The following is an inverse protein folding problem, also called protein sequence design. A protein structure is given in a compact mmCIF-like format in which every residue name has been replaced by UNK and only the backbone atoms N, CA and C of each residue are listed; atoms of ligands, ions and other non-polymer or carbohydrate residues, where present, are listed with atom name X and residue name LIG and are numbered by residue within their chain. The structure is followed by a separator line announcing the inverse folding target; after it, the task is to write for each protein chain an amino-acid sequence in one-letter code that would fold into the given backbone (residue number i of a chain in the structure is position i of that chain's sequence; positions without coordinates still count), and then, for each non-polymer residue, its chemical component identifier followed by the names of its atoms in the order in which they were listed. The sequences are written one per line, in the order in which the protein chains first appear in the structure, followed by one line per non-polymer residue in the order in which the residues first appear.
data_IF_721938588332
#
_entry.id   IF_721938588332
#
_cell.length_a   1.000
_cell.length_b   1.000
_cell.length_c   1.000
_cell.angle_alpha   90.00
_cell.angle_beta   90.00
_cell.angle_gamma   90.00
#
_symmetry.space_group_name_H-M   'P 1'
#
loop_
_entity.id
_entity.type
_entity.pdbx_description
1 polymer ?
#
# COMPACT_ATOMS: atom_id res chain seq x y z
N UNK A 1 -0.15 39.82 -36.13
CA UNK A 1 0.08 39.14 -34.76
C UNK A 1 1.07 38.27 -34.57
N UNK A 2 2.25 38.13 -33.84
CA UNK A 2 3.12 37.02 -34.40
C UNK A 2 2.56 36.30 -33.04
N UNK A 3 2.32 35.41 -33.26
CA UNK A 3 2.01 33.83 -32.66
C UNK A 3 2.51 34.08 -30.58
N UNK A 4 1.42 33.65 -29.93
CA UNK A 4 1.66 33.81 -28.80
C UNK A 4 2.87 33.35 -27.99
N UNK A 5 3.68 34.22 -27.30
CA UNK A 5 4.55 33.69 -26.82
C UNK A 5 4.49 32.07 -26.12
N UNK A 6 5.26 31.35 -26.59
CA UNK A 6 5.30 29.64 -25.99
C UNK A 6 6.10 30.03 -24.60
N UNK A 7 4.99 30.12 -23.57
CA UNK A 7 5.49 29.97 -22.28
C UNK A 7 6.83 29.48 -21.93
N UNK A 8 7.67 29.61 -21.60
CA UNK A 8 9.36 29.20 -21.08
C UNK A 8 9.34 28.72 -19.51
N UNK A 9 9.57 27.53 -19.62
CA UNK A 9 9.28 27.38 -17.83
C UNK A 9 8.17 27.53 -17.14
N UNK A 10 7.47 26.35 -17.56
CA UNK A 10 6.93 25.38 -16.15
C UNK A 10 8.47 24.63 -16.02
N UNK A 11 9.09 24.58 -14.80
CA UNK A 11 9.79 23.35 -14.31
C UNK A 11 8.92 21.73 -14.28
N UNK A 12 9.76 21.25 -15.08
CA UNK A 12 8.92 19.81 -14.70
C UNK A 12 9.32 19.48 -13.03
N UNK A 13 8.10 20.15 -12.28
CA UNK A 13 7.59 20.02 -10.96
C UNK A 13 6.92 18.58 -11.50
N UNK A 14 7.76 17.52 -11.61
CA UNK A 14 7.08 15.94 -11.30
C UNK A 14 5.95 15.86 -10.12
N UNK A 15 4.91 16.17 -10.71
CA UNK A 15 3.89 16.26 -9.52
C UNK A 15 3.69 14.52 -9.13
N UNK A 16 4.28 14.35 -7.42
CA UNK A 16 4.05 13.20 -7.38
C UNK A 16 2.15 12.72 -7.62
N UNK A 17 2.49 11.68 -8.68
CA UNK A 17 1.53 10.78 -8.71
C UNK A 17 1.37 9.92 -8.10
N UNK A 18 0.02 8.86 -7.60
CA UNK A 18 -0.18 7.55 -7.14
C UNK A 18 -0.60 7.02 -7.90
N UNK A 19 -0.62 5.61 -8.29
CA UNK A 19 -1.59 4.74 -9.02
C UNK A 19 -2.18 3.64 -8.02
N UNK A 20 -3.40 3.35 -7.61
CA UNK A 20 -3.92 2.26 -7.27
C UNK A 20 -3.38 0.85 -8.15
N UNK A 21 -3.47 0.12 -7.81
CA UNK A 21 -2.78 -1.36 -8.81
C UNK A 21 -3.98 -2.44 -8.08
N UNK A 22 -4.79 -2.63 -9.26
CA UNK A 22 -5.76 -3.74 -8.64
C UNK A 22 -5.71 -5.19 -9.69
N UNK A 23 -6.18 -6.64 -9.02
CA UNK A 23 -6.48 -7.16 -10.35
C UNK A 23 -7.93 -7.93 -10.15
N UNK A 24 -8.29 -8.50 -11.50
CA UNK A 24 -9.28 -8.69 -11.14
C UNK A 24 -9.18 -10.18 -10.83
N UNK A 25 -10.28 -10.86 -10.25
CA UNK A 25 -10.06 -12.21 -9.58
C UNK A 25 -9.01 -12.30 -8.56
N UNK A 26 -9.28 -11.44 -7.21
CA UNK A 26 -8.14 -11.95 -6.85
C UNK A 26 -8.26 -12.65 -5.12
N UNK A 27 -7.57 -13.97 -5.69
CA UNK A 27 -7.84 -14.96 -4.45
C UNK A 27 -7.31 -15.29 -3.04
N UNK A 28 -6.25 -14.15 -2.85
CA UNK A 28 -5.73 -13.69 -1.14
C UNK A 28 -6.38 -13.05 -0.94
N UNK A 29 -7.78 -12.39 -0.39
CA UNK A 29 -8.02 -11.40 -0.19
C UNK A 29 -8.56 -11.63 1.74
N UNK A 30 -8.11 -12.69 2.18
CA UNK A 30 -8.38 -12.93 3.53
C UNK A 30 -6.90 -12.42 4.30
N UNK A 31 -5.54 -12.95 3.17
CA UNK A 31 -4.13 -12.86 3.78
C UNK A 31 -3.76 -11.11 3.55
N UNK A 32 -4.08 -10.59 2.38
CA UNK A 32 -3.49 -9.27 1.79
C UNK A 32 -4.70 -8.38 1.36
N UNK A 33 -4.72 -7.05 1.60
CA UNK A 33 -5.37 -6.18 0.99
C UNK A 33 -5.70 -6.53 -0.72
N UNK A 34 -6.44 -5.90 -0.91
CA UNK A 34 -7.01 -5.98 -2.58
C UNK A 34 -6.83 -5.04 -2.96
N UNK A 35 -5.44 -4.87 -3.28
CA UNK A 35 -5.02 -3.38 -4.15
C UNK A 35 -3.82 -2.91 -3.46
N UNK A 36 -3.12 -2.24 -4.22
CA UNK A 36 -1.57 -2.12 -3.56
C UNK A 36 -1.17 -0.72 -4.11
N UNK A 37 -0.73 0.43 -3.70
CA UNK A 37 -0.14 1.77 -4.48
C UNK A 37 1.26 1.87 -5.02
N UNK A 38 1.03 2.57 -5.74
CA UNK A 38 2.91 2.79 -6.02
C UNK A 38 2.48 4.00 -7.01
N UNK A 39 3.97 4.32 -6.21
CA UNK A 39 4.61 6.06 -6.69
C UNK A 39 5.14 6.32 -8.22
N UNK A 40 5.89 5.14 -8.24
CA UNK A 40 6.73 4.44 -9.52
C UNK A 40 6.03 3.69 -10.24
N UNK A 41 6.46 3.75 -11.95
CA UNK A 41 5.76 2.61 -12.57
C UNK A 41 6.07 1.51 -12.07
N UNK A 42 4.86 0.76 -12.67
CA UNK A 42 4.83 -0.58 -12.17
C UNK A 42 4.53 -2.04 -13.17
N UNK A 43 5.42 -2.79 -12.67
CA UNK A 43 5.04 -4.06 -14.23
C UNK A 43 4.01 -4.59 -13.97
N UNK A 44 3.36 -5.35 -15.35
CA UNK A 44 2.50 -5.87 -15.36
C UNK A 44 1.60 -6.87 -14.17
N UNK A 45 3.35 -7.92 -13.41
CA UNK A 45 2.76 -8.28 -12.29
C UNK A 45 3.66 -7.97 -10.75
N UNK A 46 3.25 -6.99 -10.27
CA UNK A 46 3.77 -6.15 -9.59
C UNK A 46 3.55 -6.82 -7.87
N UNK A 47 2.41 -6.96 -8.00
CA UNK A 47 1.91 -7.35 -6.77
C UNK A 47 0.97 -8.85 -6.55
N UNK A 48 1.22 -9.19 -8.19
CA UNK A 48 -0.23 -10.57 -7.95
C UNK A 48 0.94 -11.72 -7.84
N UNK A 49 0.28 -13.16 -7.23
CA UNK A 49 0.77 -14.11 -6.88
C UNK A 49 1.40 -14.85 -8.55
N UNK A 50 2.35 -15.58 -8.28
CA UNK A 50 1.95 -16.99 -9.34
C UNK A 50 0.85 -17.47 -9.25
N UNK A 51 0.52 -17.94 -10.61
CA UNK A 51 -0.39 -18.53 -10.97
C UNK A 51 -1.79 -18.15 -10.83
N UNK A 52 -2.19 -16.68 -10.97
CA UNK A 52 -3.17 -15.77 -10.85
C UNK A 52 -3.33 -15.58 -12.63
N UNK A 53 -4.97 -16.02 -12.93
CA UNK A 53 -5.25 -15.39 -14.18
C UNK A 53 -5.10 -14.08 -14.21
N UNK A 54 -4.68 -13.24 -15.86
CA UNK A 54 -4.83 -11.99 -15.99
C UNK A 54 -3.84 -10.98 -15.41
N UNK A 55 -3.38 -9.45 -15.82
CA UNK A 55 -2.41 -8.94 -14.92
C UNK A 55 -2.93 -7.72 -14.18
N UNK A 56 -1.97 -7.35 -13.70
CA UNK A 56 -2.48 -6.30 -12.68
C UNK A 56 -2.96 -4.92 -13.52
N UNK A 57 -3.87 -4.05 -13.10
CA UNK A 57 -4.41 -3.29 -13.45
C UNK A 57 -4.05 -1.91 -12.84
N UNK A 58 -3.16 -0.93 -13.53
CA UNK A 58 -2.39 0.20 -13.22
C UNK A 58 -3.46 1.95 -13.30
N UNK A 59 -4.35 1.97 -12.01
CA UNK A 59 -5.27 3.50 -11.96
C UNK A 59 -4.83 4.30 -11.70
N UNK A 60 -4.01 5.32 -12.47
CA UNK A 60 -3.61 6.53 -11.91
C UNK A 60 -4.35 7.58 -11.12
N UNK A 61 -3.97 8.08 -9.95
CA UNK A 61 -5.15 9.33 -9.40
C UNK A 61 -5.29 10.60 -10.75
N UNK A 62 -4.22 10.89 -11.23
CA UNK A 62 -4.28 11.46 -12.23
C UNK A 62 -3.40 11.56 -13.19
N UNK A 63 -4.32 12.20 -14.52
CA UNK A 63 -3.72 12.01 -15.94
C UNK A 63 -2.44 13.32 -16.50
N UNK A 64 -2.08 12.92 -16.75
CA UNK A 64 -0.40 13.64 -17.68
C UNK A 64 -1.05 14.03 -18.89
N UNK A 65 -0.11 15.22 -19.67
CA UNK A 65 0.29 16.10 -18.64
C UNK A 65 -0.47 17.42 -17.94
N UNK A 66 -1.77 17.30 -18.14
CA UNK A 66 -2.89 18.30 -17.55
C UNK A 66 -3.08 17.99 -16.19
N UNK A 67 -2.68 16.80 -15.43
CA UNK A 67 -2.58 16.55 -14.18
C UNK A 67 -4.31 16.67 -13.35
N UNK A 68 -5.02 16.26 -14.71
CA UNK A 68 -6.66 16.17 -14.42
C UNK A 68 -6.60 14.55 -13.54
N UNK A 69 -8.04 14.59 -12.56
CA UNK A 69 -8.04 13.32 -11.78
C UNK A 69 -8.48 12.80 -13.27
N UNK A 70 -8.21 11.06 -12.56
CA UNK A 70 -8.88 9.97 -13.30
C UNK A 70 -9.81 9.52 -12.77
N UNK A 71 -11.22 10.57 -12.66
CA UNK A 71 -12.41 10.26 -11.97
C UNK A 71 -13.48 10.39 -13.48
N UNK A 72 -14.13 9.32 -13.86
CA UNK A 72 -15.27 9.56 -14.95
C UNK A 72 -16.28 10.49 -13.72
N UNK A 73 -16.85 11.54 -15.24
CA UNK A 73 -17.80 12.89 -14.30
C UNK A 73 -18.64 12.53 -14.07
N UNK A 74 -19.17 11.39 -14.54
CA UNK A 74 -20.51 10.51 -13.67
C UNK A 74 -19.70 10.02 -12.02
N UNK A 75 -19.17 9.37 -11.79
CA UNK A 75 -18.57 9.29 -10.32
C UNK A 75 -18.89 10.62 -9.97
N UNK A 76 -17.38 11.61 -10.32
CA UNK A 76 -17.09 12.67 -9.67
C UNK A 76 -18.84 13.32 -8.82
N UNK A 77 -19.82 13.11 -10.16
CA UNK A 77 -20.69 14.11 -9.68
C UNK A 77 -21.72 12.91 -8.59
N UNK A 78 -21.74 11.81 -8.87
CA UNK A 78 -21.91 11.16 -7.28
C UNK A 78 -21.25 11.15 -6.33
N UNK A 79 -20.27 10.90 -6.31
CA UNK A 79 -19.92 10.98 -4.58
C UNK A 79 -19.86 12.59 -4.12
N UNK A 80 -19.85 13.66 -5.37
CA UNK A 80 -20.16 14.95 -4.59
C UNK A 80 -21.83 15.47 -4.53
N UNK A 81 -22.71 15.00 -5.19
CA UNK A 81 -24.05 14.52 -4.70
C UNK A 81 -24.22 13.69 -3.60
N UNK A 82 -23.68 12.76 -3.33
CA UNK A 82 -23.79 11.81 -1.96
C UNK A 82 -23.52 12.09 -0.87
N UNK A 83 -22.26 13.00 -0.94
CA UNK A 83 -21.87 13.61 0.39
C UNK A 83 -22.81 14.59 0.64
N UNK A 84 -22.92 15.63 -0.50
CA UNK A 84 -23.27 17.33 -0.57
C UNK A 84 -21.82 18.18 -0.62
N UNK A 85 -20.83 17.49 -0.92
CA UNK A 85 -19.42 17.75 -0.56
C UNK A 85 -18.37 17.66 -1.54
N UNK A 86 -17.54 18.50 -2.17
CA UNK A 86 -16.39 18.28 -2.95
C UNK A 86 -15.42 17.42 -1.88
N UNK A 87 -14.97 16.64 -2.30
CA UNK A 87 -13.76 15.43 -1.69
C UNK A 87 -12.54 15.45 -2.82
N UNK A 88 -11.20 15.93 -1.64
CA UNK A 88 -10.67 15.80 -2.88
C UNK A 88 -9.77 14.68 -3.61
N UNK A 89 -9.09 14.51 -4.53
CA UNK A 89 -9.27 12.91 -5.39
C UNK A 89 -8.41 12.24 -4.42
N UNK A 90 -7.30 12.66 -3.76
CA UNK A 90 -6.73 11.65 -2.63
C UNK A 90 -7.52 11.44 -1.46
N UNK A 91 -8.70 11.42 -0.94
CA UNK A 91 -9.34 11.77 0.10
C UNK A 91 -10.32 10.38 -0.34
N UNK A 92 -11.03 10.70 -1.75
CA UNK A 92 -11.62 9.55 -2.33
C UNK A 92 -11.03 8.36 -2.70
N UNK A 93 -9.87 8.69 -2.84
CA UNK A 93 -8.84 7.27 -2.77
C UNK A 93 -8.38 6.80 -1.81
N UNK A 94 -8.10 7.49 -0.61
CA UNK A 94 -7.90 7.08 0.73
C UNK A 94 -9.10 5.76 1.38
N UNK A 95 -10.42 6.45 1.56
CA UNK A 95 -12.06 5.64 1.33
C UNK A 95 -11.42 4.43 0.98
N UNK A 96 -11.23 4.46 -0.73
CA UNK A 96 -11.07 3.19 -1.48
C UNK A 96 -9.69 2.30 -0.88
N UNK A 97 -9.11 2.81 -0.40
CA UNK A 97 -8.01 2.02 0.29
C UNK A 97 -7.94 1.52 1.58
N UNK A 98 -8.83 2.37 2.31
CA UNK A 98 -9.24 1.72 3.62
C UNK A 98 -10.12 0.47 3.84
N UNK A 99 -11.37 0.65 2.40
CA UNK A 99 -11.84 -0.69 2.44
C UNK A 99 -10.83 -1.77 1.80
N UNK A 100 -9.96 -1.60 0.79
CA UNK A 100 -9.41 -2.76 0.07
C UNK A 100 -8.90 -3.26 1.64
N UNK A 101 -8.56 -2.61 2.30
CA UNK A 101 -7.80 -3.16 3.22
C UNK A 101 -8.25 -4.19 4.75
N UNK A 102 -9.47 -3.34 4.56
CA UNK A 102 -10.72 -3.93 5.95
C UNK A 102 -10.91 -5.20 5.59
N UNK A 103 -10.45 -6.19 7.05
CA UNK A 103 -10.51 -7.24 6.90
C UNK A 103 -12.49 -7.79 6.95
N UNK A 104 -13.16 -6.90 7.20
CA UNK A 104 -14.51 -7.03 7.36
C UNK A 104 -15.09 -7.09 5.81
N UNK A 105 -14.42 -5.64 5.03
CA UNK A 105 -15.16 -6.01 3.89
C UNK A 105 -14.57 -6.65 2.86
N UNK A 106 -13.35 -7.22 3.08
CA UNK A 106 -12.62 -8.32 2.11
C UNK A 106 -13.02 -9.87 2.52
N UNK A 107 -13.59 -10.34 3.65
CA UNK A 107 -13.93 -11.50 3.87
C UNK A 107 -15.56 -11.42 3.74
N UNK A 108 -16.43 -10.41 4.10
CA UNK A 108 -17.67 -10.32 3.78
C UNK A 108 -18.61 -10.45 2.06
N UNK A 109 -17.27 -9.89 1.00
CA UNK A 109 -16.98 -9.92 -0.60
C UNK A 109 -16.37 -10.75 -1.08
N UNK A 110 -15.84 -11.75 -0.25
CA UNK A 110 -14.87 -13.03 -0.75
C UNK A 110 -14.98 -13.63 -1.72
N UNK A 111 -16.15 -14.35 -1.91
CA UNK A 111 -16.68 -14.16 -3.48
C UNK A 111 -16.48 -14.02 -4.40
N UNK A 112 -16.92 -12.52 -4.18
CA UNK A 112 -17.11 -11.85 -5.79
C UNK A 112 -15.47 -11.02 -5.57
N UNK A 113 -15.10 -10.95 -4.94
CA UNK A 113 -13.34 -10.45 -5.32
C UNK A 113 -12.34 -11.26 -6.06
N UNK A 114 -12.60 -12.65 -6.03
CA UNK A 114 -12.49 -13.63 -6.10
C UNK A 114 -12.41 -14.05 -7.57
N UNK A 115 -14.02 -13.95 -8.07
CA UNK A 115 -14.60 -13.74 -9.72
C UNK A 115 -14.40 -12.58 -10.45
N UNK A 116 -14.60 -11.31 -9.47
CA UNK A 116 -14.25 -10.00 -10.81
C UNK A 116 -13.23 -8.80 -10.13
N UNK A 117 -13.34 -7.63 -10.21
CA UNK A 117 -12.80 -6.43 -9.83
C UNK A 117 -13.21 -5.90 -8.72
N UNK A 118 -13.07 -5.50 -7.67
CA UNK A 118 -12.99 -4.92 -6.09
C UNK A 118 -14.51 -4.18 -6.67
N UNK A 119 -16.04 -3.75 -5.70
CA UNK A 119 -16.45 -3.35 -5.91
C UNK A 119 -16.73 -2.19 -4.34
N UNK A 120 -16.52 -1.15 -4.37
CA UNK A 120 -16.27 -0.41 -3.59
C UNK A 120 -18.05 0.31 -3.19
N UNK A 121 -18.00 -0.21 -2.06
CA UNK A 121 -19.24 0.94 -1.39
C UNK A 121 -19.01 1.74 -0.68
N UNK A 122 -20.01 2.33 -1.14
CA UNK A 122 -19.55 4.46 -0.26
C UNK A 122 -20.58 4.36 1.00
N UNK A 123 -20.77 4.82 2.42
CA UNK A 123 -20.89 4.77 3.34
C UNK A 123 -22.12 5.52 2.99
N UNK A 124 -23.08 6.02 3.90
CA UNK A 124 -23.91 7.01 4.02
C UNK A 124 -23.76 7.97 4.87
N UNK A 125 -22.38 7.69 6.02
CA UNK A 125 -22.31 8.83 6.87
C UNK A 125 -21.04 9.33 6.38
N UNK A 126 -21.13 10.66 5.93
CA UNK A 126 -19.81 11.46 5.66
C UNK A 126 -18.59 11.47 6.70
N UNK A 127 -19.54 11.30 8.16
CA UNK A 127 -18.03 11.28 8.94
C UNK A 127 -17.13 10.43 8.88
N UNK A 128 -18.13 9.50 8.98
CA UNK A 128 -17.39 7.63 8.36
C UNK A 128 -16.41 7.53 7.04
N UNK A 129 -17.25 8.34 6.55
CA UNK A 129 -15.86 8.48 5.04
C UNK A 129 -14.61 9.20 5.30
N UNK A 130 -15.06 9.95 5.55
CA UNK A 130 -13.86 11.32 6.44
C UNK A 130 -12.67 10.45 7.32
N UNK A 131 -13.20 9.51 7.98
CA UNK A 131 -12.55 8.69 9.34
C UNK A 131 -11.78 7.87 8.43
N UNK A 132 -12.25 6.92 7.79
CA UNK A 132 -11.87 6.06 6.80
C UNK A 132 -10.75 6.92 5.77
N UNK A 133 -11.29 7.72 4.53
CA UNK A 133 -10.60 8.25 4.29
C UNK A 133 -9.31 8.74 4.79
N UNK A 134 -9.29 9.19 6.21
CA UNK A 134 -7.93 9.67 6.67
C UNK A 134 -6.64 8.57 6.91
N UNK A 135 -7.29 7.62 7.60
CA UNK A 135 -6.92 5.74 7.55
C UNK A 135 -6.10 5.76 6.37
N UNK A 136 -6.85 5.54 5.58
CA UNK A 136 -6.35 5.11 4.02
C UNK A 136 -5.12 5.84 3.42
N UNK A 137 -5.46 6.98 3.71
CA UNK A 137 -4.38 7.92 3.29
C UNK A 137 -3.00 7.84 3.83
N UNK A 138 -2.89 8.27 5.26
CA UNK A 138 -1.96 7.29 6.75
C UNK A 138 -1.60 6.07 5.83
N UNK A 139 -2.24 4.75 5.41
CA UNK A 139 -2.02 3.54 4.77
C UNK A 139 -0.85 3.76 3.52
N UNK A 140 -1.69 4.48 2.42
CA UNK A 140 -0.72 4.94 1.35
C UNK A 140 0.54 5.37 1.46
N UNK A 141 0.32 6.52 2.77
CA UNK A 141 1.87 7.21 2.70
C UNK A 141 2.59 6.56 3.59
N UNK A 142 2.48 5.37 4.20
CA UNK A 142 2.87 3.86 4.62
C UNK A 142 3.65 3.36 3.20
N UNK A 143 2.88 2.65 2.93
CA UNK A 143 3.32 2.17 1.57
C UNK A 143 4.08 2.66 -0.12
N UNK A 144 3.89 3.91 0.40
CA UNK A 144 4.39 4.69 -0.44
C UNK A 144 6.01 5.29 0.08
N UNK A 145 5.95 5.07 1.11
CA UNK A 145 7.58 5.26 2.31
C UNK A 145 7.67 6.79 2.21
N UNK A 146 6.42 7.44 2.30
CA UNK A 146 6.13 8.92 2.51
C UNK A 146 6.71 9.15 3.49
N UNK A 147 7.93 9.95 3.71
CA UNK A 147 8.54 10.99 5.21
C UNK A 147 7.67 11.08 6.39
N UNK A 148 6.50 12.12 5.88
CA UNK A 148 5.78 12.58 6.57
C UNK A 148 4.90 11.68 7.49
N UNK A 149 4.08 10.96 6.45
CA UNK A 149 3.15 9.93 7.21
C UNK A 149 4.06 8.49 7.80
N UNK A 150 4.93 8.27 7.18
CA UNK A 150 6.33 7.04 8.23
C UNK A 150 6.01 8.08 9.79
N UNK A 151 6.54 9.39 9.96
CA UNK A 151 7.39 10.27 10.73
C UNK A 151 5.74 10.25 11.64
N UNK A 152 5.11 10.68 11.34
CA UNK A 152 3.27 10.45 11.64
C UNK A 152 3.50 8.82 12.47
N UNK A 153 3.08 8.20 11.41
CA UNK A 153 2.72 7.00 12.55
C UNK A 153 3.14 6.50 13.27
N UNK A 154 4.99 6.69 12.77
CA UNK A 154 5.93 5.99 14.00
C UNK A 154 5.90 6.94 15.17
N UNK A 155 5.37 8.01 15.29
CA UNK A 155 5.02 8.57 16.85
C UNK A 155 3.95 8.45 17.26
N UNK A 156 2.78 8.02 16.31
CA UNK A 156 1.40 7.74 16.56
C UNK A 156 1.72 6.10 17.66
N UNK A 157 2.42 4.79 16.74
CA UNK A 157 2.63 3.52 16.62
C UNK A 157 3.21 3.08 17.44
N UNK A 158 4.54 3.77 18.09
CA UNK A 158 6.12 3.71 18.72
C UNK A 158 6.00 2.50 19.76
N UNK A 159 5.92 1.81 19.30
CA UNK A 159 6.39 0.36 20.02
C UNK A 159 7.85 -0.13 20.00
N UNK A 160 8.28 0.92 20.62
CA UNK A 160 10.01 0.86 20.18
C UNK A 160 10.38 -1.03 20.81
N UNK A 161 9.41 -1.54 21.19
CA UNK A 161 9.60 -3.02 21.61
C UNK A 161 9.94 -3.97 20.22
N UNK A 162 8.83 -3.50 19.30
CA UNK A 162 8.65 -3.86 17.99
C UNK A 162 10.11 -3.88 16.60
N UNK A 163 10.90 -4.68 16.15
CA UNK A 163 11.92 -4.51 15.57
C UNK A 163 12.92 -4.27 15.94
N UNK A 164 13.53 -4.25 16.91
CA UNK A 164 14.36 -3.74 17.91
C UNK A 164 15.92 -5.12 17.58
N UNK A 165 16.79 -4.43 16.65
CA UNK A 165 17.96 -4.99 16.73
C UNK A 165 18.72 -5.86 17.74
N UNK A 166 19.03 -7.09 18.07
CA UNK A 166 19.33 -7.78 19.07
C UNK A 166 20.94 -8.87 18.14
N UNK A 167 22.21 -8.80 19.49
CA UNK A 167 22.84 -9.48 19.10
C UNK A 167 23.55 -11.12 19.88
N UNK A 168 23.44 -12.15 19.30
CA UNK A 168 23.92 -13.15 20.52
C UNK A 168 25.39 -12.63 20.82
N UNK A 169 26.45 -12.38 19.66
CA UNK A 169 28.22 -12.72 19.71
C UNK A 169 28.50 -11.73 19.44
N UNK A 170 28.36 -11.65 17.50
CA UNK A 170 29.38 -10.81 17.10
C UNK A 170 28.05 -9.79 15.91
N UNK A 171 28.34 -8.99 16.00
CA UNK A 171 27.74 -7.29 14.80
C UNK A 171 27.69 -8.20 13.56
N UNK A 172 27.30 -9.49 13.32
CA UNK A 172 27.13 -10.30 11.73
C UNK A 172 25.94 -9.19 11.00
N UNK A 173 25.89 -8.51 10.34
CA UNK A 173 24.16 -7.76 9.68
C UNK A 173 24.13 -8.80 8.48
N UNK A 174 24.76 -9.41 8.00
CA UNK A 174 24.65 -10.00 6.76
C UNK A 174 23.74 -11.12 7.11
N UNK A 175 22.59 -10.92 5.57
CA UNK A 175 21.10 -12.00 5.84
C UNK A 175 22.35 -13.16 5.31
N UNK A 176 21.51 -13.95 6.11
CA UNK A 176 21.97 -15.50 5.33
C UNK A 176 20.93 -16.65 5.71
N UNK A 177 20.48 -17.22 6.67
CA UNK A 177 19.78 -17.93 6.86
C UNK A 177 18.50 -17.50 7.62
N UNK A 178 17.61 -17.04 7.04
CA UNK A 178 16.51 -17.00 7.71
C UNK A 178 15.87 -17.62 8.66
N UNK A 179 15.13 -17.16 9.88
CA UNK A 179 14.19 -18.19 10.76
C UNK A 179 13.66 -17.36 11.86
N UNK A 180 12.52 -17.90 12.22
CA UNK A 180 11.68 -17.45 12.62
C UNK A 180 11.27 -18.10 13.93
N UNK A 181 11.48 -17.68 15.02
CA UNK A 181 10.70 -18.06 16.46
C UNK A 181 9.99 -17.54 16.61
N UNK A 182 8.28 -18.41 17.14
CA UNK A 182 7.25 -17.30 17.43
C UNK A 182 7.50 -17.46 18.84
N UNK A 183 7.65 -18.41 19.41
CA UNK A 183 7.46 -18.54 21.00
C UNK A 183 8.01 -17.35 21.65
N UNK A 184 9.01 -17.06 21.25
CA UNK A 184 10.36 -15.76 21.91
C UNK A 184 10.22 -14.77 20.47
N UNK A 185 9.52 -14.26 19.57
CA UNK A 185 9.02 -13.31 18.42
C UNK A 185 10.15 -13.13 17.99
N UNK A 186 11.38 -13.66 17.50
CA UNK A 186 12.41 -13.37 17.04
C UNK A 186 12.63 -13.77 15.56
N UNK A 187 12.76 -12.64 14.87
CA UNK A 187 13.23 -12.93 13.00
C UNK A 187 14.61 -13.04 12.94
N UNK A 188 15.64 -13.78 12.93
CA UNK A 188 16.73 -14.09 12.37
C UNK A 188 16.80 -13.92 11.26
N UNK A 189 18.22 -13.06 10.86
CA UNK A 189 18.35 -12.93 9.93
C UNK A 189 19.75 -13.79 9.50
N UNK A 190 20.66 -14.35 10.44
CA UNK A 190 21.36 -15.39 10.09
C UNK A 190 21.09 -15.81 11.97
N UNK A 191 22.28 -16.72 12.31
CA UNK A 191 22.95 -17.27 13.58
C UNK A 191 22.77 -16.81 14.56
N UNK A 192 23.61 -15.62 14.53
CA UNK A 192 23.81 -14.24 15.73
C UNK A 192 22.66 -13.06 15.78
N UNK A 193 22.47 -13.14 14.42
CA UNK A 193 21.48 -11.19 14.16
C UNK A 193 19.88 -11.62 14.54
N UNK A 194 19.29 -10.80 15.00
CA UNK A 194 17.94 -10.82 14.93
C UNK A 194 17.01 -9.74 15.58
N UNK A 195 15.87 -9.67 15.07
CA UNK A 195 15.09 -8.82 15.51
C UNK A 195 13.86 -9.35 16.45
N UNK A 196 13.87 -8.39 17.58
CA UNK A 196 13.01 -8.69 18.88
C UNK A 196 11.30 -8.49 18.65
N UNK A 197 10.54 -8.78 19.16
CA UNK A 197 8.80 -7.97 19.23
C UNK A 197 8.53 -8.55 17.28
N UNK A 198 8.59 -9.27 16.90
CA UNK A 198 7.87 -10.01 15.72
C UNK A 198 7.07 -10.95 15.88
N UNK A 199 5.94 -10.36 16.32
CA UNK A 199 4.75 -11.19 16.47
C UNK A 199 4.90 -11.90 14.96
N UNK A 200 4.37 -13.29 15.59
CA UNK A 200 2.95 -14.18 14.31
C UNK A 200 2.94 -13.37 12.95
N UNK A 201 1.78 -12.08 13.55
CA UNK A 201 0.51 -11.17 12.71
C UNK A 201 2.17 -10.56 11.98
N UNK A 202 2.83 -9.67 12.20
CA UNK A 202 4.18 -8.94 11.58
C UNK A 202 4.17 -9.54 10.87
N UNK A 203 5.20 -11.30 11.07
CA UNK A 203 5.93 -12.11 10.40
C UNK A 203 5.02 -12.40 8.77
N UNK A 204 3.77 -12.91 9.13
CA UNK A 204 3.21 -13.59 8.39
C UNK A 204 2.08 -12.46 7.41
N UNK A 205 2.70 -11.44 7.72
CA UNK A 205 1.93 -10.26 6.93
C UNK A 205 2.40 -10.20 5.30
N UNK A 206 1.07 -10.06 4.88
CA UNK A 206 1.40 -10.34 3.02
C UNK A 206 1.15 -9.34 2.30
N UNK A 207 1.43 -8.79 1.74
CA UNK A 207 1.05 -8.23 0.47
C UNK A 207 1.18 -8.88 -0.62
N UNK A 208 -0.20 -9.01 -1.55
CA UNK A 208 -0.49 -9.88 -2.20
C UNK A 208 -0.44 -11.24 -2.17
N UNK A 209 0.79 -11.94 -2.88
CA UNK A 209 1.26 -13.57 -2.69
C UNK A 209 1.98 -13.40 -2.02
N UNK A 210 3.03 -12.67 -1.39
CA UNK A 210 4.54 -12.41 -0.88
C UNK A 210 4.55 -11.87 0.74
N UNK A 211 4.47 -12.98 1.47
CA UNK A 211 5.29 -12.78 2.62
C UNK A 211 6.14 -11.28 2.56
N UNK A 212 5.84 -10.01 3.77
CA UNK A 212 6.56 -8.95 2.95
C UNK A 212 8.37 -9.39 3.67
N UNK A 213 8.32 -9.71 4.55
CA UNK A 213 9.60 -9.73 5.73
C UNK A 213 10.28 -10.94 4.75
N UNK A 214 9.54 -12.71 4.64
CA UNK A 214 10.36 -13.64 3.88
C UNK A 214 10.73 -13.24 2.88
N UNK A 215 10.08 -12.05 1.68
CA UNK A 215 10.98 -12.31 0.37
C UNK A 215 11.64 -10.84 0.27
N UNK A 216 11.23 -10.07 1.39
CA UNK A 216 12.73 -8.38 1.57
C UNK A 216 13.98 -9.77 1.53
N UNK A 217 13.98 -10.52 3.37
CA UNK A 217 15.56 -11.34 3.10
C UNK A 217 15.30 -11.84 2.01
N UNK A 218 14.97 -12.71 1.86
CA UNK A 218 15.57 -13.74 0.20
C UNK A 218 15.76 -12.76 -0.84
N UNK A 219 15.53 -12.11 -0.96
CA UNK A 219 15.73 -11.30 -2.31
C UNK A 219 17.51 -10.16 -1.83
N UNK A 220 17.43 -10.31 -0.77
CA UNK A 220 19.03 -9.31 0.16
C UNK A 220 19.72 -10.36 0.51
N UNK A 221 19.66 -11.15 0.26
CA UNK A 221 20.76 -12.67 0.62
C UNK A 221 22.06 -12.48 0.32
N UNK A 222 22.84 -12.56 1.67
CA UNK A 222 24.23 -11.95 1.41
C UNK A 222 24.49 -10.32 1.34
N UNK A 223 23.45 -9.86 1.76
CA UNK A 223 23.70 -7.98 1.43
C UNK A 223 23.50 -7.72 3.13
N UNK A 224 24.16 -6.98 3.75
CA UNK A 224 23.94 -6.38 5.06
C UNK A 224 22.56 -5.65 5.52
N UNK A 225 22.25 -6.44 6.22
CA UNK A 225 20.79 -5.43 6.63
C UNK A 225 20.86 -4.49 8.13
N UNK A 226 20.54 -3.30 7.84
CA UNK A 226 20.89 -2.22 8.99
C UNK A 226 19.95 -1.93 9.64
#
# INVERSE_FOLDING_TARGET
PPPPPTNPKTPNQTRKNVALITSRRFCQSQKSGVGFVSNKISDLRTWTCPGMEGGDYVNPLYHNPNYTENFTPEFRSFIDKHYSHHFEPLEVLGYIYALLYSPNYRKRYEDFLKADYPKILFTNNKDLFRALSLLGIELIGLHVLNKESLNHSFEKLKDATIGESCYKEAHDRIIKKPAYNEPEQRLYINHSAYFKGVSQEIHDYMIGGYGVLDKYLKSHKNEPCD
#
